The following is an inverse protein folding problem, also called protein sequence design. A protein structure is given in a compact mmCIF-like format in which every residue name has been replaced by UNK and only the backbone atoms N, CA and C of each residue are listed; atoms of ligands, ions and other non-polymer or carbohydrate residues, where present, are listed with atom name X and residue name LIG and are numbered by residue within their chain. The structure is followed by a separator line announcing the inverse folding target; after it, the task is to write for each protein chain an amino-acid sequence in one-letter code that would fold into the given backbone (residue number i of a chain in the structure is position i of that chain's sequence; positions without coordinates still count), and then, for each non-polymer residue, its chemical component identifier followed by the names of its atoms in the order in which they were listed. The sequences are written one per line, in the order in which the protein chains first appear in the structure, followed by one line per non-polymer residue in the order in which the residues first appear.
data_IF_700138174131
#
_entry.id   IF_700138174131
#
_cell.length_a   1.000
_cell.length_b   1.000
_cell.length_c   1.000
_cell.angle_alpha   90.00
_cell.angle_beta   90.00
_cell.angle_gamma   90.00
#
_symmetry.space_group_name_H-M   'P 1'
#
loop_
_entity.id
_entity.type
_entity.pdbx_description
1 polymer ?
#
# COMPACT_ATOMS: atom_id res chain seq x y z
N UNK A 1 -76.74 7.92 -19.51
CA UNK A 1 -76.18 7.07 -18.55
C UNK A 1 -74.70 5.99 -19.02
N UNK A 2 -73.56 7.07 -18.90
CA UNK A 2 -72.12 6.73 -19.52
C UNK A 2 -70.94 7.53 -19.33
N UNK A 3 -70.93 7.85 -18.09
CA UNK A 3 -69.75 8.28 -17.86
C UNK A 3 -68.77 8.05 -16.21
N UNK A 4 -69.24 6.66 -15.75
CA UNK A 4 -68.89 6.15 -14.46
C UNK A 4 -67.88 5.09 -15.05
N UNK A 5 -67.81 3.98 -16.15
CA UNK A 5 -66.85 3.50 -16.98
C UNK A 5 -65.80 3.65 -17.14
N UNK A 6 -65.22 5.06 -17.21
CA UNK A 6 -63.65 5.55 -17.97
C UNK A 6 -63.00 5.60 -17.06
N UNK A 7 -63.83 6.04 -15.49
CA UNK A 7 -62.50 6.53 -14.48
C UNK A 7 -62.04 5.27 -13.64
N UNK A 8 -62.72 3.95 -13.85
CA UNK A 8 -62.32 3.07 -13.16
C UNK A 8 -61.22 2.18 -13.93
N UNK A 9 -61.75 1.84 -15.15
CA UNK A 9 -60.15 2.04 -15.93
C UNK A 9 -58.75 2.40 -16.12
N UNK A 10 -59.22 3.93 -15.98
CA UNK A 10 -57.96 5.02 -15.79
C UNK A 10 -57.10 5.03 -14.58
N UNK A 11 -57.68 4.50 -13.71
CA UNK A 11 -57.38 4.33 -12.11
C UNK A 11 -56.72 3.30 -11.77
N UNK A 12 -57.05 1.55 -12.53
CA UNK A 12 -56.31 0.36 -12.26
C UNK A 12 -55.17 0.80 -13.54
N UNK A 13 -54.87 1.60 -14.73
CA UNK A 13 -54.32 1.56 -15.23
C UNK A 13 -52.88 2.79 -14.80
N UNK A 14 -53.58 3.44 -13.96
CA UNK A 14 -52.77 4.44 -13.42
C UNK A 14 -51.72 3.78 -12.07
N UNK A 15 -52.45 2.48 -11.32
CA UNK A 15 -51.90 1.89 -10.15
C UNK A 15 -50.79 0.57 -10.86
N UNK A 16 -51.09 0.13 -11.91
CA UNK A 16 -50.73 -0.80 -12.58
C UNK A 16 -49.52 -0.14 -13.61
N UNK A 17 -49.24 1.17 -14.10
CA UNK A 17 -48.01 1.96 -13.90
C UNK A 17 -47.50 2.56 -13.12
N UNK A 18 -48.04 2.56 -11.99
CA UNK A 18 -47.06 2.86 -10.62
C UNK A 18 -46.39 1.70 -10.21
N UNK A 19 -47.04 0.44 -10.30
CA UNK A 19 -46.03 -0.82 -9.69
C UNK A 19 -45.22 -1.01 -11.03
N UNK A 20 -45.64 -0.85 -12.01
CA UNK A 20 -44.40 -0.96 -13.63
C UNK A 20 -43.17 -0.11 -13.02
N UNK A 21 -43.68 1.07 -12.71
CA UNK A 21 -42.23 2.13 -12.32
C UNK A 21 -41.94 1.94 -10.94
N UNK A 22 -42.53 0.86 -10.43
CA UNK A 22 -41.68 1.15 -8.89
C UNK A 22 -40.97 -0.15 -9.29
N UNK A 23 -41.21 -1.64 -10.18
CA UNK A 23 -40.60 -2.68 -10.47
C UNK A 23 -38.97 -2.53 -11.20
N UNK A 24 -39.64 -1.42 -12.18
CA UNK A 24 -38.36 -0.62 -13.05
C UNK A 24 -37.42 -0.20 -12.04
N UNK A 25 -37.88 0.64 -11.41
CA UNK A 25 -36.69 1.48 -10.54
C UNK A 25 -36.04 0.72 -9.61
N UNK A 26 -36.87 -0.50 -8.88
CA UNK A 26 -36.40 -1.33 -8.17
C UNK A 26 -34.90 -2.44 -8.90
N UNK A 27 -35.43 -2.48 -10.32
CA UNK A 27 -35.03 -3.53 -11.10
C UNK A 27 -33.43 -2.63 -11.47
N UNK A 28 -33.28 -1.51 -11.28
CA UNK A 28 -32.25 -0.36 -12.00
C UNK A 28 -31.56 -0.58 -10.27
N UNK A 29 -31.44 -0.04 -9.09
CA UNK A 29 -30.75 0.10 -7.78
C UNK A 29 -30.67 -1.52 -7.75
N UNK A 30 -31.49 -2.33 -7.97
CA UNK A 30 -30.60 -3.68 -7.83
C UNK A 30 -29.20 -4.39 -8.94
N UNK A 31 -29.53 -3.96 -10.02
CA UNK A 31 -28.46 -3.68 -11.29
C UNK A 31 -27.54 -3.13 -10.77
N UNK A 32 -27.65 -1.68 -10.45
CA UNK A 32 -26.23 -0.72 -10.09
C UNK A 32 -25.97 -1.48 -9.02
N UNK A 33 -26.56 -1.93 -7.64
CA UNK A 33 -26.02 -2.73 -6.49
C UNK A 33 -25.07 -4.02 -6.96
N UNK A 34 -25.54 -4.80 -7.70
CA UNK A 34 -25.07 -5.95 -8.08
C UNK A 34 -23.57 -5.56 -9.28
N UNK A 35 -24.04 -4.69 -9.76
CA UNK A 35 -22.23 -4.16 -10.69
C UNK A 35 -21.74 -3.67 -9.80
N UNK A 36 -21.80 -2.09 -8.68
CA UNK A 36 -21.32 -1.81 -8.03
C UNK A 36 -20.67 -2.97 -6.98
N UNK A 37 -21.37 -4.14 -6.43
CA UNK A 37 -20.56 -5.29 -5.90
C UNK A 37 -19.66 -6.13 -6.87
N UNK A 38 -19.94 -5.98 -8.18
CA UNK A 38 -19.27 -7.09 -9.25
C UNK A 38 -17.86 -5.90 -9.64
N UNK A 39 -17.98 -4.60 -9.45
CA UNK A 39 -16.85 -4.10 -9.67
C UNK A 39 -16.23 -3.84 -8.41
N UNK A 40 -16.70 -4.10 -6.97
CA UNK A 40 -16.11 -4.10 -5.67
C UNK A 40 -14.93 -5.73 -6.21
N UNK A 41 -15.48 -6.66 -6.63
CA UNK A 41 -15.31 -7.76 -6.75
C UNK A 41 -14.35 -7.91 -8.24
N UNK A 42 -14.13 -7.13 -8.65
CA UNK A 42 -13.13 -6.72 -10.04
C UNK A 42 -12.31 -6.00 -9.72
N UNK A 43 -12.50 -4.80 -8.71
CA UNK A 43 -11.60 -3.88 -8.02
C UNK A 43 -10.65 -4.78 -6.84
N UNK A 44 -10.07 -5.80 -7.16
CA UNK A 44 -8.80 -5.81 -7.03
C UNK A 44 -8.10 -5.05 -5.60
N UNK A 45 -8.03 -5.46 -4.41
CA UNK A 45 -7.63 -4.54 -3.81
C UNK A 45 -6.21 -3.92 -4.49
N UNK A 46 -6.36 -2.79 -4.35
CA UNK A 46 -5.12 -2.18 -4.79
C UNK A 46 -3.77 -2.81 -4.23
N UNK A 47 -3.23 -3.86 -5.54
CA UNK A 47 -2.13 -4.22 -5.19
C UNK A 47 -0.79 -3.78 -5.14
N UNK A 48 -1.15 -4.48 -3.46
CA UNK A 48 0.03 -4.06 -2.80
C UNK A 48 -0.09 -3.69 -0.89
N UNK A 49 0.20 -4.58 -0.14
CA UNK A 49 -0.32 -4.78 0.70
C UNK A 49 0.69 -3.91 2.00
N UNK A 50 -0.91 -3.29 2.21
CA UNK A 50 -0.50 -1.98 3.21
C UNK A 50 -0.21 -3.04 4.94
N UNK A 51 1.40 -2.72 4.62
CA UNK A 51 1.75 -3.51 6.05
C UNK A 51 1.61 -2.48 7.17
N UNK A 52 0.32 -2.41 7.63
CA UNK A 52 0.01 -1.58 9.28
C UNK A 52 1.24 -2.04 10.13
N UNK A 53 2.53 -1.83 10.41
CA UNK A 53 3.24 -1.43 11.61
C UNK A 53 2.80 -0.76 12.55
N UNK A 54 1.25 -1.13 13.04
CA UNK A 54 1.09 -0.60 14.21
C UNK A 54 1.08 -1.39 15.59
N UNK A 55 1.94 -2.06 15.35
CA UNK A 55 2.09 -3.53 16.46
C UNK A 55 3.55 -3.97 16.38
N UNK A 56 4.32 -3.12 16.43
CA UNK A 56 6.28 -3.86 16.45
C UNK A 56 6.19 -3.35 18.03
N UNK A 57 5.36 -2.68 18.74
CA UNK A 57 5.25 -2.21 20.05
C UNK A 57 4.82 -3.28 20.89
N UNK A 58 4.06 -4.45 20.74
CA UNK A 58 3.08 -5.31 20.79
C UNK A 58 3.25 -6.48 20.25
N UNK A 59 4.12 -7.60 20.81
CA UNK A 59 4.23 -8.80 20.76
C UNK A 59 5.57 -9.25 20.25
N UNK A 60 6.48 -10.06 21.15
CA UNK A 60 6.98 -10.94 21.27
C UNK A 60 5.57 -12.21 21.06
N UNK A 61 5.94 -12.79 20.21
CA UNK A 61 5.27 -14.63 20.09
C UNK A 61 4.03 -14.33 19.02
N UNK A 62 2.95 -13.31 18.49
CA UNK A 62 2.30 -13.90 17.70
C UNK A 62 2.01 -12.73 16.72
N UNK A 63 2.47 -11.25 16.51
CA UNK A 63 2.96 -10.65 15.47
C UNK A 63 3.43 -10.52 14.11
N UNK A 64 4.92 -11.42 14.49
CA UNK A 64 5.61 -12.08 13.60
C UNK A 64 5.26 -12.79 12.29
N UNK A 65 3.38 -13.98 12.80
CA UNK A 65 3.99 -14.85 11.78
C UNK A 65 2.73 -14.29 10.62
N UNK A 66 2.06 -12.87 10.83
CA UNK A 66 0.60 -12.45 9.67
C UNK A 66 1.84 -11.74 8.50
N UNK A 67 2.88 -10.76 9.67
CA UNK A 67 4.07 -9.73 8.91
C UNK A 67 5.00 -10.84 7.65
N UNK A 68 5.10 -12.20 8.40
CA UNK A 68 5.73 -13.00 7.67
C UNK A 68 5.31 -13.63 6.25
N UNK A 69 3.64 -13.73 6.58
CA UNK A 69 2.42 -14.46 5.42
C UNK A 69 2.28 -13.81 4.46
N UNK A 70 2.46 -11.95 5.11
CA UNK A 70 2.13 -10.70 3.81
C UNK A 70 3.74 -10.89 3.23
N UNK A 71 4.68 -11.20 3.16
CA UNK A 71 6.26 -10.63 3.04
C UNK A 71 6.51 -12.63 2.07
N UNK A 72 5.96 -13.39 2.22
CA UNK A 72 6.27 -14.74 1.41
C UNK A 72 5.22 -14.20 0.16
N UNK A 73 6.22 -14.27 -1.13
CA UNK A 73 6.06 -14.41 -2.24
C UNK A 73 4.84 -15.12 -2.85
N UNK A 74 3.71 -14.17 -3.31
CA UNK A 74 2.18 -14.97 -3.99
C UNK A 74 2.81 -16.18 -4.80
N UNK A 75 3.67 -15.69 -5.39
CA UNK A 75 4.56 -16.76 -6.58
C UNK A 75 6.04 -17.36 -6.19
N UNK A 76 6.20 -18.45 -5.57
CA UNK A 76 7.36 -18.82 -5.47
C UNK A 76 8.70 -18.81 -4.56
N UNK A 77 9.72 -19.22 -4.15
CA UNK A 77 10.96 -19.26 -3.49
C UNK A 77 11.29 -17.86 -3.60
N UNK A 78 12.12 -16.85 -2.58
CA UNK A 78 12.03 -15.80 -1.49
C UNK A 78 13.55 -15.50 -2.29
N UNK A 79 14.18 -14.82 -2.99
CA UNK A 79 15.18 -14.43 -3.49
C UNK A 79 16.26 -14.49 -1.88
N UNK A 80 18.02 -14.74 -2.89
CA UNK A 80 18.52 -14.65 -1.63
C UNK A 80 18.89 -13.00 -1.25
N UNK A 81 18.11 -12.39 -0.60
CA UNK A 81 18.05 -11.37 -0.15
C UNK A 81 19.76 -10.81 1.01
N UNK A 82 20.56 -10.23 0.71
CA UNK A 82 21.83 -9.95 1.28
C UNK A 82 21.85 -8.83 1.75
N UNK A 83 21.04 -7.53 1.48
CA UNK A 83 21.12 -5.95 1.58
C UNK A 83 19.90 -5.39 1.57
N UNK A 84 19.98 -4.11 2.32
CA UNK A 84 18.72 -3.10 2.62
C UNK A 84 19.33 -1.83 1.78
N UNK A 85 18.94 -1.02 1.02
CA UNK A 85 19.51 0.32 0.52
C UNK A 85 18.08 0.91 1.03
N UNK A 86 18.40 2.11 1.60
CA UNK A 86 17.35 3.51 2.31
C UNK A 86 17.01 4.14 1.34
N UNK A 87 16.35 4.79 0.67
CA UNK A 87 16.38 5.86 -0.37
C UNK A 87 15.51 6.82 0.12
N UNK A 88 15.54 8.09 0.26
CA UNK A 88 14.20 9.33 0.57
C UNK A 88 14.18 9.22 -1.20
N UNK A 89 12.50 9.35 -0.91
CA UNK A 89 11.69 9.58 -2.77
C UNK A 89 12.18 10.75 -2.86
N UNK A 90 12.38 12.17 -2.43
CA UNK A 90 12.57 13.08 -2.59
C UNK A 90 11.42 13.89 -2.90
N UNK A 91 10.42 13.71 -2.58
CA UNK A 91 9.33 13.86 -2.25
C UNK A 91 8.54 13.85 -1.03
N UNK A 92 7.63 15.18 -0.75
CA UNK A 92 6.67 15.10 0.83
C UNK A 92 5.33 14.41 0.41
N UNK A 93 5.02 14.60 -1.08
CA UNK A 93 3.58 13.75 -1.52
C UNK A 93 4.03 11.79 -1.53
N UNK A 94 3.70 11.50 -0.98
CA UNK A 94 4.12 9.70 -0.35
C UNK A 94 3.16 9.29 -1.21
N UNK A 95 1.88 9.82 -2.07
CA UNK A 95 0.78 8.90 -3.04
C UNK A 95 1.42 8.18 -3.71
N UNK A 96 0.98 7.00 -4.08
CA UNK A 96 1.52 5.96 -4.80
C UNK A 96 1.89 6.17 -6.38
N UNK A 97 0.59 6.92 -6.95
CA UNK A 97 0.09 7.10 -8.63
C UNK A 97 0.95 8.26 -8.50
N UNK A 98 1.41 9.00 -7.65
CA UNK A 98 2.40 10.68 -8.19
C UNK A 98 3.77 9.69 -8.44
N UNK A 99 3.98 8.98 -6.69
CA UNK A 99 5.32 8.16 -6.98
C UNK A 99 5.57 7.91 -8.47
N UNK A 100 4.45 6.32 -8.70
CA UNK A 100 4.48 5.40 -9.86
C UNK A 100 4.95 6.47 -10.92
N UNK A 101 4.12 7.09 -11.48
CA UNK A 101 4.59 8.40 -12.22
C UNK A 101 5.90 8.92 -12.76
N UNK A 102 6.69 9.12 -11.58
CA UNK A 102 7.95 9.59 -11.45
C UNK A 102 8.82 9.16 -11.52
N UNK A 103 8.93 7.81 -10.70
CA UNK A 103 9.70 6.45 -10.83
C UNK A 103 9.08 5.26 -10.39
N UNK A 104 8.58 4.53 -11.94
CA UNK A 104 8.32 2.83 -11.99
C UNK A 104 9.12 1.83 -11.39
N UNK A 105 8.37 1.07 -10.26
CA UNK A 105 9.19 -0.29 -9.76
C UNK A 105 10.42 0.18 -8.96
N UNK A 106 10.29 1.61 -8.65
CA UNK A 106 11.88 2.41 -7.74
C UNK A 106 12.36 1.47 -6.48
N UNK A 107 11.37 0.75 -5.81
CA UNK A 107 10.90 0.47 -4.11
C UNK A 107 10.30 -0.96 -4.09
N UNK A 108 10.66 -1.83 -3.24
CA UNK A 108 10.56 -2.88 -2.77
C UNK A 108 9.31 -2.29 -2.01
N UNK A 109 9.77 -1.96 -0.71
CA UNK A 109 8.73 -1.39 0.46
C UNK A 109 8.44 0.22 0.70
N UNK A 110 7.85 1.11 0.59
CA UNK A 110 7.96 2.39 1.14
C UNK A 110 7.14 2.70 2.32
N UNK A 111 7.63 3.37 3.30
CA UNK A 111 7.96 3.98 4.90
C UNK A 111 7.06 5.44 4.18
N UNK A 112 5.41 5.46 4.64
CA UNK A 112 4.88 6.79 4.72
C UNK A 112 5.28 7.67 5.64
N UNK A 113 4.88 9.22 5.57
CA UNK A 113 4.88 9.82 6.32
C UNK A 113 3.81 10.92 6.52
N UNK A 114 2.55 10.05 6.30
CA UNK A 114 1.63 10.79 6.65
C UNK A 114 0.66 11.21 5.52
N UNK A 115 1.85 11.71 4.28
CA UNK A 115 1.12 12.80 3.32
C UNK A 115 0.88 11.22 2.06
N UNK A 116 -0.28 10.65 1.74
CA UNK A 116 -0.55 10.19 1.09
C UNK A 116 -0.56 8.56 1.32
N UNK A 117 0.43 8.38 2.16
CA UNK A 117 0.89 6.67 2.50
C UNK A 117 0.70 7.26 4.38
N UNK A 118 0.30 6.33 5.44
CA UNK A 118 -0.31 6.26 6.54
C UNK A 118 1.00 6.85 7.13
N UNK A 119 1.47 7.22 7.99
CA UNK A 119 2.80 7.55 8.85
C UNK A 119 3.06 6.44 9.54
N UNK A 120 4.10 5.96 8.92
CA UNK A 120 5.27 5.11 9.64
C UNK A 120 4.45 3.62 8.87
N UNK A 121 3.62 3.47 7.94
CA UNK A 121 2.92 2.54 7.29
C UNK A 121 4.11 1.74 6.39
N UNK A 122 4.35 1.08 6.18
CA UNK A 122 4.82 0.35 4.86
C UNK A 122 4.19 -0.49 3.76
N UNK A 123 3.82 0.21 2.81
CA UNK A 123 3.30 -0.25 1.17
C UNK A 123 4.32 -1.11 1.00
N UNK A 124 4.00 -2.74 0.48
CA UNK A 124 4.59 -3.32 -0.12
C UNK A 124 4.55 -3.48 -1.73
N UNK A 125 5.44 -3.10 -2.43
CA UNK A 125 5.70 -3.09 -4.27
C UNK A 125 5.49 -4.05 -5.17
N UNK A 126 4.43 -4.40 -6.28
CA UNK A 126 4.27 -5.49 -6.58
C UNK A 126 5.43 -6.42 -6.94
N UNK A 127 6.79 -5.17 -7.64
CA UNK A 127 7.39 -6.13 -7.38
C UNK A 127 8.52 -7.35 -6.65
N UNK A 128 8.28 -7.04 -5.52
CA UNK A 128 8.27 -7.51 -4.07
C UNK A 128 7.33 -9.00 -4.23
N UNK A 129 5.94 -9.05 -4.59
CA UNK A 129 5.36 -10.10 -5.04
C UNK A 129 5.98 -10.62 -6.02
N UNK A 130 6.90 -9.85 -6.64
CA UNK A 130 7.21 -10.88 -8.14
C UNK A 130 8.78 -10.99 -8.23
N UNK A 131 9.33 -10.76 -6.77
CA UNK A 131 10.86 -11.08 -6.18
C UNK A 131 11.50 -10.78 -7.68
N UNK A 132 10.94 -9.43 -8.07
CA UNK A 132 12.12 -8.53 -8.93
C UNK A 132 13.20 -7.57 -8.20
N UNK A 133 14.04 -7.26 -8.55
CA UNK A 133 14.76 -6.35 -8.58
C UNK A 133 14.22 -4.88 -8.59
N UNK A 134 14.85 -3.86 -7.63
CA UNK A 134 14.55 -2.57 -7.44
C UNK A 134 14.68 -2.00 -8.86
N UNK A 135 14.32 -0.95 -9.54
CA UNK A 135 14.87 0.23 -10.82
C UNK A 135 15.35 0.92 -10.27
N UNK A 136 16.17 1.35 -8.78
CA UNK A 136 17.06 2.16 -8.43
C UNK A 136 18.07 3.20 -9.73
N UNK A 137 17.99 4.39 -8.53
CA UNK A 137 19.09 5.44 -9.48
C UNK A 137 20.49 5.25 -9.85
N UNK A 138 20.98 4.37 -8.64
CA UNK A 138 22.10 3.54 -8.76
C UNK A 138 21.63 2.75 -9.23
N UNK A 139 22.20 2.29 -10.37
CA UNK A 139 21.94 0.21 -11.31
C UNK A 139 22.08 -0.66 -10.01
N UNK A 140 20.74 -1.69 -9.77
CA UNK A 140 21.08 -2.54 -8.49
C UNK A 140 22.15 -3.83 -9.43
N UNK A 141 23.67 -3.27 -9.55
CA UNK A 141 24.16 -4.26 -9.58
C UNK A 141 24.91 -5.17 -8.54
N UNK A 142 24.05 -5.29 -7.56
CA UNK A 142 23.75 -6.11 -6.62
C UNK A 142 22.80 -6.89 -6.64
N UNK A 143 22.55 -8.04 -6.93
CA UNK A 143 21.29 -8.84 -7.06
C UNK A 143 21.46 -9.06 -5.29
N UNK A 144 20.17 -9.21 -4.96
CA UNK A 144 19.98 -9.27 -3.67
C UNK A 144 19.51 -8.25 -3.00
N UNK A 145 19.40 -6.97 -3.29
CA UNK A 145 19.48 -6.00 -2.78
C UNK A 145 17.78 -5.57 -2.29
N UNK A 146 17.06 -5.47 -1.16
CA UNK A 146 15.75 -4.99 -1.18
C UNK A 146 16.13 -3.89 -0.78
N UNK A 147 15.07 -2.74 -1.30
CA UNK A 147 15.40 -0.99 -1.81
C UNK A 147 13.64 -0.66 -0.82
N UNK A 148 14.02 0.30 0.02
CA UNK A 148 12.81 0.73 0.52
C UNK A 148 12.95 2.42 0.43
N UNK A 149 11.87 2.78 0.17
CA UNK A 149 11.76 4.27 -0.24
C UNK A 149 11.24 5.05 0.84
N UNK A 150 11.90 5.91 1.78
CA UNK A 150 11.30 6.88 2.52
C UNK A 150 10.65 7.96 2.31
N UNK A 151 8.96 8.16 2.39
CA UNK A 151 8.69 8.83 1.98
C UNK A 151 8.90 10.74 2.54
N UNK A 152 9.57 11.62 2.00
CA UNK A 152 10.18 12.60 2.26
C UNK A 152 10.87 13.20 1.29
N UNK A 153 11.39 14.70 2.03
CA UNK A 153 12.51 15.68 1.06
C UNK A 153 13.51 16.15 1.96
N UNK A 154 14.18 16.87 1.05
CA UNK A 154 15.73 17.08 1.60
C UNK A 154 15.61 18.79 2.69
N UNK A 155 14.18 18.89 2.32
CA UNK A 155 13.71 20.33 2.85
C UNK A 155 13.25 19.98 4.58
N UNK A 156 12.89 18.71 5.08
CA UNK A 156 12.03 18.66 5.68
C UNK A 156 12.35 17.00 6.70
N UNK A 157 12.68 17.58 7.89
CA UNK A 157 12.93 16.21 9.02
C UNK A 157 12.32 15.07 8.77
N UNK A 158 12.29 13.80 9.00
CA UNK A 158 11.40 12.40 9.32
C UNK A 158 10.35 12.87 10.08
N UNK A 159 9.52 12.71 10.72
CA UNK A 159 8.80 12.66 11.65
C UNK A 159 9.48 11.00 12.47
N UNK A 160 9.55 11.75 14.33
CA UNK A 160 10.29 10.40 14.99
C UNK A 160 9.20 9.03 14.55
N UNK A 161 7.96 8.99 14.49
CA UNK A 161 7.35 7.44 14.77
C UNK A 161 7.60 6.94 12.71
N UNK A 162 7.81 7.68 12.19
CA UNK A 162 8.24 7.36 10.55
C UNK A 162 9.49 6.66 10.57
N UNK A 163 10.80 7.19 11.77
CA UNK A 163 11.54 6.83 11.50
C UNK A 163 11.78 5.57 12.38
N UNK A 164 10.88 5.69 13.55
CA UNK A 164 11.19 4.59 14.71
C UNK A 164 10.49 3.34 13.92
N UNK A 165 9.52 3.59 13.05
CA UNK A 165 9.07 2.41 12.31
C UNK A 165 9.54 1.87 10.98
N UNK A 166 10.89 3.06 10.21
CA UNK A 166 11.66 2.37 9.30
C UNK A 166 12.54 1.53 10.01
N UNK A 167 12.93 1.72 11.12
CA UNK A 167 14.17 1.05 12.27
C UNK A 167 13.96 0.03 12.49
N UNK A 168 12.31 -0.54 13.05
CA UNK A 168 11.79 -2.02 13.24
C UNK A 168 11.30 -2.80 12.47
N UNK A 169 11.20 -2.01 10.96
CA UNK A 169 10.89 -2.61 9.54
C UNK A 169 12.63 -3.09 8.95
N UNK A 170 13.22 -2.46 9.19
CA UNK A 170 14.89 -2.98 9.08
C UNK A 170 14.99 -3.88 9.65
N UNK A 171 15.25 -3.79 10.84
CA UNK A 171 15.82 -5.17 12.14
C UNK A 171 14.86 -5.96 11.54
N UNK A 172 13.24 -6.26 11.29
CA UNK A 172 12.78 -7.31 11.33
C UNK A 172 13.35 -7.94 9.94
N UNK A 173 13.47 -7.45 8.92
CA UNK A 173 14.20 -7.51 7.57
C UNK A 173 14.97 -8.25 7.51
N UNK A 174 16.57 -7.81 8.61
CA UNK A 174 17.48 -8.12 8.81
C UNK A 174 18.18 -9.75 9.56
N UNK A 175 16.58 -9.74 10.22
CA UNK A 175 16.38 -10.80 11.27
C UNK A 175 15.57 -12.06 10.32
N UNK A 176 14.69 -11.28 9.36
CA UNK A 176 13.50 -12.63 8.48
C UNK A 176 14.78 -13.01 7.02
N UNK A 177 15.75 -12.42 6.86
CA UNK A 177 16.80 -12.59 5.98
C UNK A 177 17.83 -12.93 5.86
N UNK A 178 18.49 -12.82 7.00
CA UNK A 178 19.77 -13.22 8.02
C UNK A 178 20.89 -12.17 7.41
N UNK A 179 20.13 -10.87 7.68
CA UNK A 179 20.91 -9.45 6.68
C UNK A 179 21.83 -8.89 7.99
N UNK A 180 23.46 -9.25 7.58
CA UNK A 180 24.12 -8.48 8.24
C UNK A 180 23.72 -6.15 8.23
N UNK A 181 23.62 -5.97 10.02
CA UNK A 181 23.30 -5.01 9.67
C UNK A 181 24.31 -3.63 9.44
N UNK A 182 25.54 -4.22 9.14
CA UNK A 182 26.66 -3.81 8.43
C UNK A 182 26.10 -3.66 6.73
N UNK A 183 25.06 -4.36 6.65
CA UNK A 183 24.67 -4.27 5.05
C UNK A 183 23.59 -3.70 4.80
N UNK A 184 23.18 -2.68 5.84
CA UNK A 184 22.10 -1.64 5.59
C UNK A 184 22.96 -0.38 4.87
N UNK A 185 22.17 0.09 3.98
CA UNK A 185 22.44 1.37 3.38
C UNK A 185 21.73 2.76 3.33
N UNK A 186 22.38 3.92 3.02
CA UNK A 186 21.31 4.44 2.97
C UNK A 186 21.54 5.61 1.44
N UNK A 187 21.02 5.74 0.33
CA UNK A 187 20.70 6.74 -0.40
C UNK A 187 20.19 7.79 -0.30
N UNK A 188 20.54 8.81 0.38
CA UNK A 188 20.15 9.81 0.91
C UNK A 188 20.84 11.52 0.43
N UNK A 189 20.44 12.59 -0.10
CA UNK A 189 20.94 13.70 -0.58
C UNK A 189 21.84 13.78 0.45
N UNK A 190 22.79 14.92 0.31
CA UNK A 190 24.00 15.52 1.11
C UNK A 190 23.05 16.33 2.42
N UNK A 191 22.24 17.07 1.61
CA UNK A 191 21.22 17.87 2.03
C UNK A 191 20.30 17.31 2.61
N UNK A 192 19.98 16.26 3.28
CA UNK A 192 18.87 15.95 3.84
C UNK A 192 18.94 15.69 5.41
N UNK A 193 18.04 16.45 5.82
CA UNK A 193 17.88 16.68 7.34
C UNK A 193 18.38 15.60 8.70
N UNK A 194 18.10 14.05 7.47
CA UNK A 194 18.21 12.94 8.36
C UNK A 194 19.52 12.31 9.22
N UNK A 195 19.35 12.58 10.27
CA UNK A 195 20.97 11.88 11.03
C UNK A 195 20.75 10.67 10.88
N UNK A 196 21.72 10.56 9.59
CA UNK A 196 22.11 9.01 8.85
C UNK A 196 22.94 7.82 10.01
N UNK A 197 23.61 8.57 11.16
CA UNK A 197 24.62 7.67 12.34
C UNK A 197 23.87 7.50 13.25
N UNK A 198 22.65 8.14 13.62
CA UNK A 198 21.67 7.85 14.56
C UNK A 198 20.76 6.84 14.02
N UNK A 199 19.80 6.66 13.15
CA UNK A 199 19.83 5.81 12.06
C UNK A 199 20.00 4.13 12.12
N UNK A 200 20.70 4.79 11.91
CA UNK A 200 22.03 3.38 11.47
C UNK A 200 22.66 2.48 13.18
N UNK A 201 22.78 3.37 13.94
CA UNK A 201 22.96 2.97 15.20
C UNK A 201 22.23 1.97 15.89
N UNK A 202 20.29 2.61 15.43
CA UNK A 202 19.40 2.19 16.08
C UNK A 202 19.28 1.13 15.35
N UNK A 203 18.85 0.75 13.75
CA UNK A 203 19.12 -0.63 13.01
C UNK A 203 20.19 -1.32 13.89
N UNK A 204 21.57 -1.18 14.07
CA UNK A 204 22.31 -2.21 14.58
C UNK A 204 22.09 -2.77 15.91
N UNK A 205 21.18 -2.08 16.65
CA UNK A 205 20.83 -2.56 18.32
C UNK A 205 19.63 -3.35 18.17
#
# INVERSE_FOLDING_TARGET
MTKRQTSAKHRRQQRANRVRRQVVLGSFVMAISALTMLLELVVRPTEGGRLFMRKANELESSGASEVRRELEPRQGALKAWNRILIQQTGSENGDLSTLAQLTPDRWHFLVGNGNGVDLGDVHISKIWDAQRLAQGRTPPEQTGTIVIGLVGSDHRLPAKAQTDHLVDFCRFLCKEFSIPGANVDCEITENSLLDRAELFRKISQ
#
